data_IF_997835302283
#
_entry.id   IF_997835302283
#
_cell.length_a   1.000
_cell.length_b   1.000
_cell.length_c   1.000
_cell.angle_alpha   90.00
_cell.angle_beta   90.00
_cell.angle_gamma   90.00
#
_symmetry.space_group_name_H-M   'P 1'
#
loop_
_entity.id
_entity.type
_entity.pdbx_description
1 polymer ?
#
# COMPACT_ATOMS: atom_id res chain seq x y z
N UNK A 1 24.83 -12.67 13.51
CA UNK A 1 25.56 -11.84 12.54
C UNK A 1 25.08 -13.13 10.61
N UNK A 2 25.48 -14.12 11.55
CA UNK A 2 25.17 -14.94 10.22
C UNK A 2 24.03 -15.44 9.34
N UNK A 3 23.14 -15.73 10.53
CA UNK A 3 21.67 -15.35 10.17
C UNK A 3 21.14 -14.61 9.44
N UNK A 4 21.32 -13.01 9.35
CA UNK A 4 20.65 -12.29 8.37
C UNK A 4 21.44 -12.42 7.18
N UNK A 5 22.37 -12.47 6.83
CA UNK A 5 23.29 -12.79 5.46
C UNK A 5 22.95 -14.20 4.72
N UNK A 6 22.50 -14.90 5.89
CA UNK A 6 21.99 -16.83 4.99
C UNK A 6 20.77 -15.94 4.22
N UNK A 7 19.89 -15.50 5.22
CA UNK A 7 18.61 -15.17 4.48
C UNK A 7 18.58 -14.14 3.29
N UNK A 8 19.55 -13.05 3.04
CA UNK A 8 19.20 -12.28 1.99
C UNK A 8 19.95 -13.02 0.77
N UNK A 9 20.68 -14.09 1.00
CA UNK A 9 21.68 -14.96 -0.31
C UNK A 9 20.08 -15.72 -0.98
N UNK A 10 19.43 -16.16 0.26
CA UNK A 10 18.29 -16.95 -0.75
C UNK A 10 16.98 -16.54 -1.10
N UNK A 11 17.06 -15.05 -0.63
CA UNK A 11 16.35 -14.08 -1.26
C UNK A 11 16.61 -13.80 -2.44
N UNK A 12 17.59 -13.11 -2.77
CA UNK A 12 18.63 -13.12 -4.09
C UNK A 12 18.27 -14.17 -4.97
N UNK A 13 18.62 -15.30 -3.95
CA UNK A 13 18.43 -16.75 -5.77
C UNK A 13 17.20 -16.70 -5.89
N UNK A 14 15.94 -16.72 -5.10
CA UNK A 14 14.62 -17.13 -5.08
C UNK A 14 13.91 -15.94 -5.90
N UNK A 15 14.27 -14.51 -6.47
CA UNK A 15 13.84 -14.18 -7.45
C UNK A 15 14.14 -13.39 -8.99
N UNK A 16 14.90 -14.81 -9.42
CA UNK A 16 15.15 -15.18 -10.57
C UNK A 16 14.26 -16.02 -11.68
N UNK A 17 13.49 -16.85 -10.82
CA UNK A 17 12.22 -17.35 -11.74
C UNK A 17 11.54 -16.87 -12.64
N UNK A 18 11.10 -17.34 -13.56
CA UNK A 18 10.04 -17.08 -14.70
C UNK A 18 8.97 -17.86 -14.30
N UNK A 19 8.15 -16.85 -14.71
CA UNK A 19 6.60 -17.82 -14.15
C UNK A 19 5.47 -17.67 -15.20
N UNK A 20 4.91 -18.24 -15.31
CA UNK A 20 3.34 -18.41 -16.33
C UNK A 20 2.43 -17.90 -15.86
N UNK A 21 1.81 -17.02 -16.31
CA UNK A 21 0.57 -16.47 -16.21
C UNK A 21 0.20 -15.07 -16.53
N UNK A 22 -1.01 -14.16 -16.22
CA UNK A 22 -1.79 -12.99 -16.24
C UNK A 22 -0.20 -12.31 -16.52
N UNK A 23 0.10 -11.14 -17.54
CA UNK A 23 1.15 -9.89 -17.28
C UNK A 23 0.27 -8.63 -17.31
N UNK A 24 0.51 -7.44 -17.05
CA UNK A 24 0.58 -6.27 -17.02
C UNK A 24 1.06 -5.45 -17.90
N UNK A 25 0.84 -4.19 -18.65
CA UNK A 25 1.24 -3.41 -19.37
C UNK A 25 1.00 -2.21 -18.83
N UNK A 26 0.12 -1.65 -17.50
CA UNK A 26 -0.37 -0.72 -16.87
C UNK A 26 0.77 -0.59 -15.67
N UNK A 27 0.71 0.87 -15.23
CA UNK A 27 1.86 1.37 -14.38
C UNK A 27 1.45 0.59 -13.20
N UNK A 28 2.66 0.41 -12.81
CA UNK A 28 2.97 -0.43 -11.49
C UNK A 28 2.98 0.46 -9.82
N UNK A 29 2.28 1.75 -10.37
CA UNK A 29 2.49 2.58 -8.99
C UNK A 29 0.74 3.24 -9.81
N UNK A 30 0.00 2.99 -8.68
CA UNK A 30 -1.30 3.64 -8.66
C UNK A 30 -1.49 4.19 -7.49
N UNK A 31 -1.93 6.01 -7.76
CA UNK A 31 -1.88 6.91 -6.80
C UNK A 31 -3.79 7.30 -6.57
N UNK A 32 -3.86 7.07 -5.38
CA UNK A 32 -5.06 7.60 -5.32
C UNK A 32 -4.86 8.87 -3.52
N UNK A 33 -6.07 9.61 -4.09
CA UNK A 33 -6.36 10.29 -3.43
C UNK A 33 -7.46 10.30 -2.22
N UNK A 34 -7.73 11.05 -1.22
CA UNK A 34 -8.46 11.09 0.16
C UNK A 34 -8.30 12.24 0.55
N UNK A 35 -9.47 12.78 0.70
CA UNK A 35 -9.91 13.87 1.25
C UNK A 35 -10.36 14.18 2.19
N UNK A 36 -9.77 14.21 3.39
CA UNK A 36 -10.16 13.99 5.20
C UNK A 36 -10.66 15.36 5.75
N UNK A 37 -11.94 15.64 5.59
CA UNK A 37 -12.39 17.07 6.39
C UNK A 37 -12.19 16.38 8.12
N UNK A 38 -13.39 17.27 8.78
CA UNK A 38 -13.33 16.75 10.45
C UNK A 38 -13.63 15.42 10.20
N UNK A 39 -12.64 15.19 11.35
CA UNK A 39 -12.76 13.64 11.82
C UNK A 39 -13.14 13.84 13.47
N UNK A 40 -14.95 13.95 13.13
CA UNK A 40 -15.57 13.92 14.78
C UNK A 40 -15.66 12.52 15.18
N UNK A 41 -15.14 11.14 14.67
CA UNK A 41 -15.05 10.15 15.65
C UNK A 41 -13.35 9.86 15.90
N UNK A 42 -13.19 8.76 16.92
CA UNK A 42 -12.39 7.99 16.79
C UNK A 42 -11.63 7.32 15.35
N UNK A 43 -11.84 7.10 14.73
CA UNK A 43 -12.05 6.48 13.17
C UNK A 43 -13.26 7.18 12.46
N UNK A 44 -12.59 6.84 10.93
CA UNK A 44 -13.62 6.93 9.69
C UNK A 44 -13.02 6.40 8.80
N UNK A 45 -14.18 5.59 7.89
CA UNK A 45 -13.29 4.79 7.18
C UNK A 45 -13.89 5.20 5.56
N UNK A 46 -13.05 4.91 4.30
CA UNK A 46 -13.06 5.36 3.00
C UNK A 46 -13.21 4.02 2.06
N UNK A 47 -14.28 3.90 1.89
CA UNK A 47 -14.20 2.81 0.52
C UNK A 47 -14.05 3.26 -1.01
N UNK A 48 -12.99 2.69 -1.26
CA UNK A 48 -12.16 2.90 -2.46
C UNK A 48 -11.96 1.52 -3.09
N UNK A 49 -11.55 1.96 -4.95
CA UNK A 49 -11.58 0.78 -5.71
C UNK A 49 -10.41 1.42 -6.50
N UNK A 50 -9.61 0.05 -6.81
CA UNK A 50 -8.66 0.22 -7.46
C UNK A 50 -8.79 -0.57 -8.85
N UNK A 51 -8.55 0.17 -10.31
CA UNK A 51 -8.86 -0.29 -11.34
C UNK A 51 -7.32 -1.13 -12.05
N UNK A 52 -7.28 -2.12 -12.08
CA UNK A 52 -6.45 -2.69 -13.20
C UNK A 52 -6.12 -2.51 -14.63
N UNK A 53 -6.00 -2.63 -15.27
CA UNK A 53 -5.97 -2.55 -16.64
C UNK A 53 -4.88 -3.00 -17.80
N UNK A 54 -4.84 -3.49 -18.95
CA UNK A 54 -3.84 -3.91 -19.66
C UNK A 54 -3.43 -5.12 -19.00
N UNK A 55 -4.26 -5.69 -18.81
CA UNK A 55 -3.93 -7.43 -17.75
C UNK A 55 -4.46 -8.30 -19.20
N UNK A 56 -2.94 -8.86 -20.01
CA UNK A 56 -3.07 -10.24 -20.53
C UNK A 56 -3.02 -11.72 -19.75
N UNK A 57 -3.73 -12.47 -20.22
CA UNK A 57 -3.53 -13.67 -19.76
C UNK A 57 -3.72 -14.96 -21.24
N UNK A 58 -2.89 -15.98 -20.76
CA UNK A 58 -2.63 -16.87 -21.86
C UNK A 58 -3.58 -18.22 -21.55
N UNK A 59 -4.11 -18.48 -20.53
CA UNK A 59 -4.18 -19.70 -20.12
C UNK A 59 -6.28 -19.38 -19.52
N UNK A 60 -7.17 -20.15 -19.46
CA UNK A 60 -8.61 -20.27 -19.07
C UNK A 60 -8.54 -20.06 -17.69
N UNK A 61 -7.81 -20.32 -16.75
CA UNK A 61 -7.36 -20.74 -15.47
C UNK A 61 -6.43 -19.85 -14.58
N UNK A 62 -5.48 -18.84 -15.47
CA UNK A 62 -5.22 -17.58 -15.04
C UNK A 62 -5.58 -16.53 -14.03
N UNK A 63 -5.13 -16.41 -13.13
CA UNK A 63 -5.80 -15.93 -12.04
C UNK A 63 -5.02 -14.25 -11.55
N UNK A 64 -5.58 -13.43 -10.86
CA UNK A 64 -4.84 -12.35 -10.11
C UNK A 64 -5.08 -13.05 -8.65
N UNK A 65 -3.83 -12.57 -7.92
CA UNK A 65 -4.34 -13.02 -6.63
C UNK A 65 -3.87 -11.30 -5.90
N UNK A 66 -4.45 -11.35 -4.90
CA UNK A 66 -4.41 -9.77 -4.15
C UNK A 66 -3.73 -10.00 -2.83
N UNK A 67 -3.00 -9.09 -2.28
CA UNK A 67 -2.01 -9.25 -1.26
C UNK A 67 -1.97 -8.04 -0.25
N UNK A 68 -2.50 -7.74 0.87
CA UNK A 68 -2.10 -6.45 1.45
C UNK A 68 -0.34 -6.77 2.29
N UNK A 69 0.36 -5.76 1.74
CA UNK A 69 1.60 -5.86 2.70
C UNK A 69 2.05 -5.20 3.99
N UNK A 70 0.61 -4.06 3.96
CA UNK A 70 0.74 -3.38 4.84
C UNK A 70 -0.66 -3.09 5.86
N UNK A 71 -0.71 -3.70 6.43
CA UNK A 71 -2.32 -3.31 7.29
C UNK A 71 -2.35 -2.75 8.79
N UNK A 72 -0.84 -1.93 8.87
CA UNK A 72 -1.12 -1.62 10.54
C UNK A 72 -1.01 0.06 10.38
N UNK A 73 -1.32 0.83 11.30
CA UNK A 73 -1.53 2.33 11.37
C UNK A 73 -0.17 2.60 10.92
N UNK A 74 -0.03 3.69 9.82
CA UNK A 74 1.10 4.71 10.05
C UNK A 74 0.82 5.93 10.49
N UNK A 75 1.57 6.72 10.95
CA UNK A 75 0.93 8.03 11.66
C UNK A 75 1.76 9.43 9.91
N UNK A 76 0.44 10.04 9.33
CA UNK A 76 1.10 11.00 8.77
C UNK A 76 0.93 12.48 9.06
N UNK A 77 1.03 13.31 9.02
CA UNK A 77 1.35 14.47 9.61
C UNK A 77 2.58 15.13 9.77
N UNK A 78 3.25 16.13 10.31
CA UNK A 78 1.34 17.34 11.09
C UNK A 78 1.00 17.79 9.98
N UNK A 79 -0.39 18.38 10.07
CA UNK A 79 -0.87 18.98 9.11
C UNK A 79 -0.68 20.48 9.18
N UNK A 80 -1.46 21.58 8.56
CA UNK A 80 -1.69 22.47 8.92
C UNK A 80 -1.67 23.14 10.01
N UNK A 81 -2.81 22.45 10.78
CA UNK A 81 -3.55 22.97 12.76
C UNK A 81 -2.49 21.68 13.78
N UNK A 82 -1.08 21.23 12.86
CA UNK A 82 -0.04 20.72 13.94
C UNK A 82 -0.66 19.00 13.93
N UNK A 83 -1.83 18.87 13.67
CA UNK A 83 -2.53 17.53 14.12
C UNK A 83 -1.72 16.11 12.93
N UNK A 84 -1.58 15.02 13.48
CA UNK A 84 -1.46 13.86 12.27
C UNK A 84 -2.82 12.62 12.66
N UNK A 85 -2.20 12.18 11.63
CA UNK A 85 -3.25 11.43 11.29
C UNK A 85 -2.77 9.98 11.29
N UNK A 86 -3.08 8.93 11.88
CA UNK A 86 -3.48 7.60 11.59
C UNK A 86 -3.83 6.84 10.27
N UNK A 87 -3.19 6.00 9.63
CA UNK A 87 -3.87 5.88 8.41
C UNK A 87 -3.76 4.27 8.24
N UNK A 88 -4.49 3.40 7.77
CA UNK A 88 -4.49 2.01 7.62
C UNK A 88 -5.66 1.33 6.30
N UNK A 89 -4.89 0.74 5.89
CA UNK A 89 -5.38 -0.08 4.72
C UNK A 89 -6.17 -1.44 5.41
N UNK A 90 -7.04 -1.51 5.74
CA UNK A 90 -8.13 -2.62 6.18
C UNK A 90 -7.46 -4.16 5.23
N UNK A 91 -7.45 -5.35 5.78
CA UNK A 91 -7.68 -6.47 5.17
C UNK A 91 -9.07 -6.88 3.73
N UNK A 92 -8.24 -7.12 2.28
CA UNK A 92 -8.82 -7.16 1.92
C UNK A 92 -9.92 -8.26 1.68
N UNK A 93 -11.24 -8.08 1.42
CA UNK A 93 -11.94 -8.89 1.50
C UNK A 93 -12.17 -9.83 0.23
N UNK A 94 -11.66 -9.24 -0.55
CA UNK A 94 -11.33 -10.32 -1.96
C UNK A 94 -9.71 -10.33 -2.27
N UNK A 95 -9.36 -11.89 -2.78
CA UNK A 95 -8.02 -12.47 -2.27
C UNK A 95 -7.53 -12.48 -4.07
N UNK A 96 -8.17 -13.06 -5.10
CA UNK A 96 -8.28 -13.27 -6.11
C UNK A 96 -9.58 -13.20 -7.57
N UNK A 97 -9.07 -13.11 -8.39
CA UNK A 97 -9.54 -13.07 -9.78
C UNK A 97 -9.44 -13.85 -10.30
N UNK A 98 -9.97 -14.60 -11.41
CA UNK A 98 -9.97 -15.39 -12.53
C UNK A 98 -10.63 -14.95 -13.61
N UNK A 99 -9.27 -14.72 -14.87
CA UNK A 99 -9.55 -13.47 -15.50
C UNK A 99 -9.82 -14.62 -16.84
N UNK A 100 -8.92 -15.56 -17.05
CA UNK A 100 -8.97 -16.19 -18.23
C UNK A 100 -8.27 -15.83 -19.27
N UNK A 101 -8.14 -16.16 -20.48
CA UNK A 101 -7.88 -15.99 -21.62
C UNK A 101 -7.91 -14.81 -22.09
N UNK A 102 -7.18 -13.91 -22.32
CA UNK A 102 -7.40 -12.34 -22.58
C UNK A 102 -6.48 -11.22 -23.03
N UNK A 103 -6.55 -10.72 -24.19
CA UNK A 103 -5.08 -10.09 -24.14
C UNK A 103 -5.30 -8.61 -23.80
N UNK A 104 -6.49 -8.67 -23.04
CA UNK A 104 -6.81 -7.20 -22.47
C UNK A 104 -7.46 -7.06 -21.63
N UNK A 105 -7.55 -7.02 -20.60
CA UNK A 105 -8.70 -7.18 -19.52
C UNK A 105 -8.72 -6.51 -18.47
N UNK A 106 -9.71 -6.06 -17.30
CA UNK A 106 -9.78 -5.16 -16.17
C UNK A 106 -10.22 -6.00 -15.26
N UNK A 107 -9.37 -5.67 -14.14
CA UNK A 107 -10.30 -5.73 -12.41
C UNK A 107 -10.02 -4.95 -11.63
N UNK A 108 -11.50 -5.17 -10.91
CA UNK A 108 -11.50 -3.96 -10.22
C UNK A 108 -11.37 -4.38 -8.45
N UNK A 109 -10.52 -4.02 -7.57
CA UNK A 109 -9.94 -4.55 -6.41
C UNK A 109 -11.07 -3.55 -5.28
N UNK A 110 -12.10 -3.52 -4.73
CA UNK A 110 -12.55 -2.44 -3.81
C UNK A 110 -11.29 -2.67 -2.33
N UNK A 111 -10.99 -2.14 -1.67
CA UNK A 111 -11.04 -1.67 -0.42
C UNK A 111 -10.45 0.02 0.63
N UNK A 112 -10.54 -0.76 1.90
CA UNK A 112 -10.94 0.23 2.31
C UNK A 112 -9.88 1.01 3.61
N UNK A 113 -9.67 2.08 3.48
CA UNK A 113 -8.74 2.72 4.13
C UNK A 113 -9.51 3.29 5.24
N UNK A 114 -8.88 3.50 6.56
CA UNK A 114 -9.21 3.64 8.12
C UNK A 114 -8.08 4.73 8.11
N UNK A 115 -9.07 5.88 9.10
CA UNK A 115 -8.18 7.01 9.05
C UNK A 115 -8.54 7.37 10.26
N UNK A 116 -7.49 7.26 11.38
CA UNK A 116 -8.38 7.83 13.28
C UNK A 116 -7.13 9.25 13.39
N UNK A 117 -7.43 9.51 14.68
CA UNK A 117 -6.58 10.92 14.97
C UNK A 117 -5.07 10.29 15.37
N UNK A 118 -3.79 10.91 15.40
CA UNK A 118 -2.79 10.31 15.72
C UNK A 118 -2.16 11.15 16.96
N UNK A 119 -1.03 10.73 17.09
CA UNK A 119 -0.33 11.88 17.95
C UNK A 119 0.14 13.32 17.67
N UNK A 120 -0.33 14.23 17.97
CA UNK A 120 -0.25 15.68 17.74
C UNK A 120 1.10 16.04 17.57
N UNK A 121 2.01 16.83 16.78
CA UNK A 121 2.72 17.33 16.47
C UNK A 121 3.01 18.89 15.95
N UNK A 122 3.16 19.43 16.99
CA UNK A 122 3.48 20.80 16.82
C UNK A 122 4.82 21.59 16.08
N UNK A 123 5.64 20.78 16.27
CA UNK A 123 7.05 21.25 15.93
C UNK A 123 7.28 21.13 14.59
N UNK A 124 7.01 19.68 14.21
CA UNK A 124 7.45 19.46 12.74
C UNK A 124 7.01 20.58 11.11
N UNK A 125 7.34 20.03 10.19
CA UNK A 125 6.95 20.54 8.95
C UNK A 125 5.80 20.52 8.29
N UNK A 126 4.80 21.16 8.39
CA UNK A 126 3.65 21.01 7.88
C UNK A 126 3.05 21.23 6.74
N UNK A 127 2.10 20.45 6.39
CA UNK A 127 1.93 20.23 4.74
C UNK A 127 -0.04 20.01 4.88
N UNK A 128 0.01 20.43 3.47
CA UNK A 128 -1.67 20.18 3.48
C UNK A 128 -2.02 18.90 2.50
N UNK A 129 -1.16 18.08 2.15
CA UNK A 129 -0.94 17.37 1.75
C UNK A 129 0.07 16.13 2.19
N UNK A 130 -0.14 14.82 2.50
CA UNK A 130 0.76 13.97 2.50
C UNK A 130 0.62 12.43 1.60
N UNK A 131 1.81 12.24 1.10
CA UNK A 131 1.83 10.80 0.18
C UNK A 131 2.43 9.66 1.17
N UNK A 132 1.66 8.59 0.89
CA UNK A 132 2.07 7.39 1.64
C UNK A 132 2.19 6.18 0.41
N UNK A 133 3.20 5.71 0.69
CA UNK A 133 3.12 4.58 -0.11
C UNK A 133 3.16 3.15 0.98
N UNK A 134 1.34 3.01 0.94
CA UNK A 134 0.98 2.17 1.49
C UNK A 134 0.71 0.46 0.43
N UNK A 135 2.05 -0.20 0.92
CA UNK A 135 1.74 -0.90 -0.68
C UNK A 135 0.66 -2.15 -0.60
N UNK A 136 -0.67 -1.96 -1.36
CA UNK A 136 -1.25 -3.24 -2.08
C UNK A 136 -1.04 -3.84 -3.28
N UNK A 137 -0.58 -4.79 -3.00
CA UNK A 137 0.10 -6.28 -4.22
C UNK A 137 -1.42 -6.55 -5.03
N UNK A 138 -1.61 -6.53 -6.16
CA UNK A 138 -2.30 -7.67 -6.85
C UNK A 138 -1.28 -8.25 -7.92
N UNK A 139 -0.47 -9.78 -7.63
CA UNK A 139 0.03 -10.39 -7.95
C UNK A 139 -0.56 -11.30 -9.17
N UNK A 140 -0.22 -10.64 -10.98
CA UNK A 140 -0.84 -11.49 -11.90
C UNK A 140 -0.36 -12.07 -12.64
N UNK A 141 -0.53 -13.74 -11.93
CA UNK A 141 -0.21 -14.84 -12.92
C UNK A 141 0.79 -15.26 -11.98
N UNK A 142 0.49 -16.75 -11.48
CA UNK A 142 1.41 -17.69 -11.47
C UNK A 142 1.91 -19.07 -9.81
N UNK A 143 1.68 -19.94 -10.06
CA UNK A 143 1.82 -20.39 -8.16
C UNK A 143 2.63 -20.28 -7.64
N UNK A 144 2.71 -18.90 -7.66
CA UNK A 144 3.74 -18.26 -6.77
C UNK A 144 3.44 -17.76 -5.92
N UNK A 145 2.08 -18.16 -5.41
CA UNK A 145 1.72 -17.38 -3.89
C UNK A 145 1.87 -17.70 -2.46
N UNK A 146 2.12 -19.31 -2.85
CA UNK A 146 2.98 -20.00 -1.35
C UNK A 146 4.00 -18.88 -0.93
N UNK A 147 5.06 -18.82 -2.33
CA UNK A 147 6.51 -18.44 -2.05
C UNK A 147 6.43 -17.16 -1.88
N UNK A 148 5.56 -15.81 -2.71
CA UNK A 148 5.28 -14.49 -2.21
C UNK A 148 4.80 -14.41 -0.58
N UNK A 149 3.99 -15.56 -0.46
CA UNK A 149 3.19 -15.33 1.39
C UNK A 149 4.23 -15.49 1.92
N UNK A 150 5.26 -16.78 2.01
CA UNK A 150 6.53 -16.81 2.72
C UNK A 150 7.52 -16.06 2.98
N UNK A 151 7.83 -15.00 1.78
CA UNK A 151 9.05 -13.58 2.23
C UNK A 151 7.75 -12.83 2.66
N UNK A 152 6.38 -12.65 2.25
CA UNK A 152 5.81 -11.77 2.91
C UNK A 152 5.66 -11.89 4.41
N UNK A 153 5.52 -13.05 4.91
CA UNK A 153 5.51 -13.12 6.13
C UNK A 153 6.66 -13.05 6.93
N UNK A 154 7.79 -13.80 6.52
CA UNK A 154 9.25 -12.92 7.12
C UNK A 154 9.76 -11.29 7.09
N UNK A 155 9.38 -11.02 6.19
CA UNK A 155 9.50 -9.49 5.57
C UNK A 155 8.37 -8.86 7.21
N UNK A 156 6.91 -9.35 7.06
CA UNK A 156 6.21 -8.73 8.07
C UNK A 156 6.98 -9.02 9.72
N UNK A 157 7.68 -10.31 10.23
CA UNK A 157 7.47 -10.42 11.26
C UNK A 157 8.67 -9.97 11.62
N UNK A 158 9.38 -9.54 10.58
CA UNK A 158 10.74 -8.81 10.55
C UNK A 158 10.74 -7.11 11.00
N UNK A 159 9.57 -7.05 10.78
CA UNK A 159 9.33 -5.20 10.02
C UNK A 159 10.26 -4.88 9.21
N UNK A 160 10.74 -5.39 8.37
CA UNK A 160 11.70 -4.74 7.60
C UNK A 160 11.05 -4.19 6.01
N UNK A 161 10.98 -2.44 6.15
CA UNK A 161 10.12 -2.08 4.88
C UNK A 161 10.58 -2.13 3.79
N UNK A 162 12.22 -2.37 3.77
CA UNK A 162 13.28 -2.47 2.61
C UNK A 162 13.04 -3.95 2.13
N UNK A 163 12.80 -4.88 3.13
CA UNK A 163 12.54 -6.28 2.22
C UNK A 163 10.82 -6.34 1.43
N UNK A 164 9.87 -5.24 1.73
CA UNK A 164 8.86 -5.10 0.88
C UNK A 164 9.08 -4.64 -0.53
N UNK A 165 10.14 -2.97 -0.24
CA UNK A 165 10.52 -2.58 -1.43
C UNK A 165 11.09 -3.68 -2.00
N UNK A 166 11.69 -4.18 -2.00
CA UNK A 166 12.37 -5.09 -2.80
C UNK A 166 12.06 -6.73 -3.47
N UNK A 167 10.87 -6.82 -3.16
CA UNK A 167 9.92 -7.55 -2.79
C UNK A 167 9.23 -6.98 -4.36
N UNK A 168 9.05 -6.05 -3.83
CA UNK A 168 8.06 -5.63 -5.34
C UNK A 168 8.38 -4.71 -6.34
N UNK A 169 10.39 -4.43 -6.09
CA UNK A 169 10.54 -4.02 -7.23
C UNK A 169 11.17 -5.20 -8.16
N UNK A 170 10.99 -6.52 -7.71
CA UNK A 170 11.78 -7.28 -8.44
C UNK A 170 10.38 -8.21 -9.07
N UNK A 171 9.51 -8.14 -8.58
CA UNK A 171 8.48 -8.11 -8.75
C UNK A 171 7.44 -7.17 -10.03
N UNK A 172 8.29 -6.48 -10.44
CA UNK A 172 8.14 -5.20 -11.44
C UNK A 172 7.82 -5.94 -12.99
N UNK A 173 6.21 -5.78 -12.84
CA UNK A 173 5.85 -6.55 -14.07
C UNK A 173 4.12 -7.26 -13.53
N UNK A 174 4.82 -7.66 -12.33
CA UNK A 174 3.55 -8.86 -12.09
C UNK A 174 2.81 -8.43 -10.66
N UNK A 175 3.68 -7.58 -10.20
CA UNK A 175 2.79 -6.67 -9.43
C UNK A 175 2.64 -5.28 -9.50
N UNK A 176 1.47 -4.55 -8.91
CA UNK A 176 1.43 -3.07 -8.62
C UNK A 176 1.46 -2.42 -7.00
N UNK A 177 1.13 -1.54 -7.03
CA UNK A 177 1.79 -0.76 -5.63
C UNK A 177 0.64 -0.03 -5.48
N UNK A 178 -0.11 0.41 -4.70
CA UNK A 178 -0.94 1.46 -3.82
C UNK A 178 -0.37 2.68 -3.66
N UNK A 179 -0.56 3.57 -3.84
CA UNK A 179 -0.01 4.96 -2.96
C UNK A 179 -1.07 5.67 -2.64
N UNK A 180 -1.35 6.62 -1.15
CA UNK A 180 -2.13 7.29 -0.90
C UNK A 180 -1.53 8.24 -0.84
N UNK A 181 -2.45 9.38 -1.17
CA UNK A 181 -2.25 10.75 -1.06
C UNK A 181 -3.48 11.27 -0.49
N UNK A 182 -2.96 11.46 1.07
CA UNK A 182 -4.05 12.25 1.94
C UNK A 182 -3.82 13.74 2.04
N UNK A 183 -5.11 14.32 2.01
CA UNK A 183 -4.99 15.72 2.13
C UNK A 183 -6.24 15.79 3.16
N UNK A 184 -5.70 16.63 4.23
CA UNK A 184 -6.90 16.93 5.60
C UNK A 184 -7.32 18.02 5.40
N UNK A 185 -8.06 18.70 5.71
CA UNK A 185 -8.79 20.14 5.97
C UNK A 185 -9.28 20.09 7.54
N UNK A 186 -8.63 20.70 8.11
CA UNK A 186 -9.43 20.40 9.52
C UNK A 186 -10.49 21.56 9.06
N UNK A 187 -11.58 22.03 9.88
CA UNK A 187 -12.26 23.25 9.98
C UNK A 187 -11.48 24.38 10.51
N UNK A 188 -11.47 25.81 9.99
CA UNK A 188 -11.43 26.94 10.80
C UNK A 188 -10.90 26.40 12.37
N UNK A 189 -10.08 26.06 12.95
CA UNK A 189 -9.44 26.51 14.40
C UNK A 189 -9.12 27.79 14.26
N UNK A 190 -9.81 28.88 15.14
CA UNK A 190 -9.38 30.28 14.98
C UNK A 190 -7.95 29.92 16.24
N UNK A 191 -7.96 28.74 16.76
CA UNK A 191 -6.31 28.59 17.33
C UNK A 191 -5.41 28.51 16.77
N UNK A 192 -4.52 29.16 16.08
CA UNK A 192 -3.21 29.59 15.79
C UNK A 192 -1.89 29.41 17.30
N UNK A 193 -1.79 28.18 16.94
CA UNK A 193 -0.50 28.03 18.10
C UNK A 193 -0.11 29.54 18.21
N UNK A 194 0.34 30.01 19.09
CA UNK A 194 0.85 31.59 19.34
C UNK A 194 2.08 31.43 19.07
N UNK A 195 2.94 31.74 18.32
CA UNK A 195 4.23 31.79 18.32
C UNK A 195 4.91 32.41 19.58
N UNK A 196 4.97 31.38 21.25
CA UNK A 196 5.70 31.87 21.83
C UNK A 196 7.26 31.68 21.74
N UNK A 197 7.80 32.71 21.22
CA UNK A 197 9.11 33.28 21.07
C UNK A 197 8.93 33.51 22.78
N UNK A 198 9.73 32.81 23.58
CA UNK A 198 9.77 33.36 24.79
C UNK A 198 11.28 33.86 24.68
N UNK A 199 11.10 35.37 25.01
CA UNK A 199 12.33 36.05 25.20
C UNK A 199 12.49 36.29 26.89
#
# INVERSE_FOLDING_TARGET
MMFRNGILLIFILWANFTWAGCRTTASLNITDGINVGEILANETSFSKSVVFTGISCDTSTDKIVYKNIQSDWVEVGPFGNGEKLKVKIESLGKTSDTIGKSSNAQAVLPYVVKIARGTPDFTGERKSTWFISDTVIANIGGESSPSIDFWLGICKALKFNWCVNYLTSKLAGDTFTLGLSISYYPKNTTCKPENTVIK
#
